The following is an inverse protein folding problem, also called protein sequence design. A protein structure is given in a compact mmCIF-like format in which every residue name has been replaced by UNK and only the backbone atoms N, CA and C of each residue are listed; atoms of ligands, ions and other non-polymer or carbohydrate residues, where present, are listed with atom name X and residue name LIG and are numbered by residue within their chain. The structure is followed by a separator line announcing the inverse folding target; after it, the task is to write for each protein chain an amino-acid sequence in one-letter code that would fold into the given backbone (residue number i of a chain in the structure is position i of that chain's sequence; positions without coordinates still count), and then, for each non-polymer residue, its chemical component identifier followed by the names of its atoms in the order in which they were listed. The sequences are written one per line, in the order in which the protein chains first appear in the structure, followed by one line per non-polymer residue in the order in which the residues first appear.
data_IF_839901257274
#
_entry.id   IF_839901257274
#
_cell.length_a   1.000
_cell.length_b   1.000
_cell.length_c   1.000
_cell.angle_alpha   90.00
_cell.angle_beta   90.00
_cell.angle_gamma   90.00
#
_symmetry.space_group_name_H-M   'P 1'
#
loop_
_entity.id
_entity.type
_entity.pdbx_description
1 polymer ?
#
# COMPACT_ATOMS: atom_id res chain seq x y z
N UNK A 1 -18.51 -6.05 16.75
CA UNK A 1 -19.61 -5.11 15.25
C UNK A 1 -18.51 -4.81 13.88
N UNK A 2 -19.07 -5.66 13.34
CA UNK A 2 -18.59 -5.07 11.74
C UNK A 2 -19.29 -3.96 11.50
N UNK A 3 -18.80 -2.65 11.47
CA UNK A 3 -19.63 -1.21 11.23
C UNK A 3 -18.96 -0.51 9.66
N UNK A 4 -19.86 -0.87 9.21
CA UNK A 4 -19.94 0.03 7.37
C UNK A 4 -20.22 1.44 8.10
N UNK A 5 -19.46 1.90 8.55
CA UNK A 5 -19.82 3.08 8.97
C UNK A 5 -19.53 4.75 8.02
N UNK A 6 -20.63 4.89 7.30
CA UNK A 6 -20.58 5.83 6.48
C UNK A 6 -20.95 6.87 7.58
N UNK A 7 -20.06 7.98 8.29
CA UNK A 7 -20.39 9.15 9.72
C UNK A 7 -19.80 10.12 8.92
N UNK A 8 -20.79 11.07 8.40
CA UNK A 8 -20.72 12.68 8.17
C UNK A 8 -20.32 13.06 9.80
N UNK A 9 -19.43 14.40 9.52
CA UNK A 9 -19.16 15.58 9.88
C UNK A 9 -18.57 15.70 11.49
N UNK A 10 -17.39 15.80 11.11
CA UNK A 10 -16.84 17.19 12.59
C UNK A 10 -16.02 16.65 13.55
N UNK A 11 -14.91 16.48 13.54
CA UNK A 11 -14.14 16.84 14.65
C UNK A 11 -12.85 16.76 13.89
N UNK A 12 -11.43 17.78 14.09
CA UNK A 12 -10.33 18.40 13.61
C UNK A 12 -9.82 18.15 12.24
N UNK A 13 -10.36 19.65 11.26
CA UNK A 13 -9.08 19.77 10.71
C UNK A 13 -7.72 19.72 10.90
N UNK A 14 -7.65 18.38 9.89
CA UNK A 14 -6.36 18.28 9.15
C UNK A 14 -6.54 16.66 7.92
N UNK A 15 -7.78 15.91 8.13
CA UNK A 15 -7.99 14.64 7.14
C UNK A 15 -9.05 14.82 7.39
N UNK A 16 -9.81 15.14 6.54
CA UNK A 16 -11.30 15.17 6.44
C UNK A 16 -11.55 13.92 5.07
N UNK A 17 -12.56 12.74 5.44
CA UNK A 17 -13.07 11.58 4.76
C UNK A 17 -13.14 12.10 3.40
N UNK A 18 -13.03 12.17 2.25
CA UNK A 18 -13.70 12.45 1.22
C UNK A 18 -14.48 11.27 0.74
N UNK A 19 -15.65 11.79 0.20
CA UNK A 19 -16.37 11.07 -0.78
C UNK A 19 -15.69 9.96 -1.57
N UNK A 20 -15.53 8.48 -1.01
CA UNK A 20 -15.00 7.55 -1.63
C UNK A 20 -13.98 6.63 -0.48
N UNK A 21 -13.90 7.65 0.66
CA UNK A 21 -13.29 6.89 1.23
C UNK A 21 -13.87 5.71 2.26
N UNK A 22 -13.25 4.54 2.37
CA UNK A 22 -13.64 3.26 3.18
C UNK A 22 -12.84 2.74 4.45
N UNK A 23 -13.42 2.35 4.76
CA UNK A 23 -12.96 1.79 6.33
C UNK A 23 -13.31 0.46 6.54
N UNK A 24 -12.62 -0.83 6.17
CA UNK A 24 -12.95 -2.37 6.49
C UNK A 24 -12.37 -2.39 7.52
N UNK A 25 -13.32 -2.84 8.73
CA UNK A 25 -12.07 -3.14 9.70
C UNK A 25 -12.70 -3.12 11.47
N UNK A 26 -12.16 -3.33 12.24
CA UNK A 26 -12.47 -3.14 13.77
C UNK A 26 -12.32 -1.47 14.29
N UNK A 27 -13.70 -1.44 15.29
CA UNK A 27 -13.54 -0.02 15.81
C UNK A 27 -13.62 -0.09 17.48
N UNK A 28 -12.79 0.86 18.00
CA UNK A 28 -12.83 1.66 19.30
C UNK A 28 -12.81 2.34 19.75
N UNK A 29 -13.67 2.69 20.72
CA UNK A 29 -14.00 4.75 21.06
C UNK A 29 -14.00 5.38 19.65
N UNK A 30 -14.50 5.17 18.73
CA UNK A 30 -15.03 5.87 17.78
C UNK A 30 -13.46 5.59 16.61
N UNK A 31 -12.63 4.86 16.46
CA UNK A 31 -11.54 5.27 16.09
C UNK A 31 -10.66 3.72 15.52
N UNK A 32 -10.27 3.67 14.28
CA UNK A 32 -9.90 2.57 13.46
C UNK A 32 -9.03 1.48 14.80
N UNK A 33 -9.42 0.27 15.25
CA UNK A 33 -8.38 -0.19 15.94
C UNK A 33 -8.78 -1.88 15.58
N UNK A 34 -7.50 -2.58 15.48
CA UNK A 34 -7.62 -4.18 15.29
C UNK A 34 -7.28 -4.20 13.30
N UNK A 35 -7.11 -5.40 13.48
CA UNK A 35 -7.24 -5.70 11.27
C UNK A 35 -8.30 -4.82 10.68
N UNK A 36 -7.94 -4.32 9.74
CA UNK A 36 -8.46 -3.27 8.76
C UNK A 36 -8.18 -2.95 7.34
N UNK A 37 -8.89 -3.17 6.56
CA UNK A 37 -8.51 -2.43 5.23
C UNK A 37 -9.02 -1.25 4.93
N UNK A 38 -8.17 -0.03 4.77
CA UNK A 38 -8.23 1.96 4.38
C UNK A 38 -8.12 1.53 2.78
N UNK A 39 -9.48 2.00 2.29
CA UNK A 39 -9.36 2.95 0.93
C UNK A 39 -9.42 4.28 1.38
N UNK A 40 -8.26 4.90 0.73
CA UNK A 40 -8.75 6.58 0.96
C UNK A 40 -8.27 7.37 -0.51
N UNK A 41 -9.00 8.43 -0.92
CA UNK A 41 -8.24 8.87 -2.21
C UNK A 41 -8.10 10.56 -1.82
N UNK A 42 -6.78 10.59 -2.49
CA UNK A 42 -6.56 12.33 -2.43
C UNK A 42 -7.81 13.57 -3.06
N UNK A 43 -7.59 14.75 -3.15
CA UNK A 43 -7.94 15.58 -3.92
C UNK A 43 -8.15 15.85 -5.22
N UNK A 44 -7.49 14.91 -6.21
CA UNK A 44 -7.62 14.51 -7.41
C UNK A 44 -7.95 12.96 -7.98
N UNK A 45 -8.56 12.36 -6.29
CA UNK A 45 -9.52 11.18 -6.37
C UNK A 45 -8.76 9.77 -6.70
N UNK A 46 -6.80 10.08 -6.26
CA UNK A 46 -6.52 8.87 -6.71
C UNK A 46 -6.12 8.11 -5.37
N UNK A 47 -5.80 6.68 -5.86
CA UNK A 47 -6.59 5.99 -4.69
C UNK A 47 -5.25 5.42 -3.84
N UNK A 48 -5.58 5.50 -2.70
CA UNK A 48 -4.77 4.70 -1.73
C UNK A 48 -4.86 3.46 -1.08
N UNK A 49 -4.44 2.55 -1.03
CA UNK A 49 -4.82 1.69 0.09
C UNK A 49 -3.69 0.89 1.22
N UNK A 50 -4.65 0.84 1.93
CA UNK A 50 -3.74 0.12 3.29
C UNK A 50 -4.56 -1.00 3.72
N UNK A 51 -3.45 -2.02 3.58
CA UNK A 51 -4.22 -3.24 4.90
C UNK A 51 -3.56 -3.54 5.91
N UNK A 52 -3.59 -3.70 6.95
CA UNK A 52 -3.26 -4.43 8.15
C UNK A 52 -4.05 -3.77 9.63
N UNK A 53 -2.92 -3.34 10.38
CA UNK A 53 -3.43 -3.67 11.82
C UNK A 53 -4.20 -1.88 12.12
N UNK A 54 -4.18 -1.67 13.23
CA UNK A 54 -4.91 -0.23 13.38
C UNK A 54 -4.98 -0.21 15.03
N UNK A 55 -4.31 0.75 14.89
CA UNK A 55 -4.94 1.42 16.91
C UNK A 55 -4.57 2.63 16.80
N UNK A 56 -5.64 3.08 17.63
CA UNK A 56 -5.93 4.86 17.82
C UNK A 56 -6.28 5.58 16.39
N UNK A 57 -6.83 4.47 15.37
CA UNK A 57 -7.04 5.50 13.93
C UNK A 57 -5.92 5.23 13.21
N UNK A 58 -4.38 4.92 13.69
CA UNK A 58 -3.28 4.82 12.91
C UNK A 58 -2.87 3.56 12.69
N UNK A 59 -2.20 3.34 11.32
CA UNK A 59 -1.41 2.24 11.04
C UNK A 59 -0.46 1.94 11.91
N UNK A 60 -0.40 0.34 12.38
CA UNK A 60 0.20 -0.41 13.32
C UNK A 60 0.87 -1.79 13.04
N UNK A 61 2.05 -1.80 13.58
CA UNK A 61 2.13 -3.43 12.83
C UNK A 61 2.83 -3.40 11.63
N UNK A 62 2.22 -4.94 11.66
CA UNK A 62 2.18 -5.61 9.94
C UNK A 62 1.33 -4.97 9.06
N UNK A 63 1.52 -4.40 7.93
CA UNK A 63 0.50 -3.80 6.74
C UNK A 63 1.16 -3.28 5.30
N UNK A 64 0.06 -3.31 4.52
CA UNK A 64 0.58 -3.46 3.19
C UNK A 64 -0.20 -2.09 3.00
N UNK A 65 1.07 -0.96 2.40
CA UNK A 65 0.07 0.36 1.54
C UNK A 65 0.73 0.12 0.03
N UNK A 66 -0.53 0.54 -0.35
CA UNK A 66 -0.70 0.71 -2.49
C UNK A 66 -0.65 1.85 -2.78
N UNK A 67 0.07 2.84 -3.20
CA UNK A 67 -0.53 3.70 -3.83
C UNK A 67 -1.23 3.83 -5.25
N UNK A 68 -1.46 4.59 -6.07
CA UNK A 68 -1.87 5.31 -7.44
C UNK A 68 -1.44 4.63 -8.46
N UNK A 69 0.24 4.76 -8.48
CA UNK A 69 1.37 4.97 -9.27
C UNK A 69 1.36 3.24 -9.58
N UNK A 70 0.95 2.03 -8.18
CA UNK A 70 1.35 0.73 -7.88
C UNK A 70 2.12 0.71 -7.43
N UNK A 71 2.78 1.16 -6.48
CA UNK A 71 4.16 1.06 -5.81
C UNK A 71 3.57 0.62 -4.79
N UNK A 72 4.22 -0.73 -3.79
CA UNK A 72 3.75 -1.41 -2.65
C UNK A 72 4.74 -0.97 -2.20
N UNK A 73 4.24 -0.93 -0.59
CA UNK A 73 5.20 -1.36 0.80
C UNK A 73 4.39 -2.11 1.52
N UNK A 74 5.27 -3.17 2.05
CA UNK A 74 4.81 -4.02 3.09
C UNK A 74 5.99 -4.64 3.50
N UNK A 75 5.52 -3.86 5.30
CA UNK A 75 6.62 -4.03 6.42
C UNK A 75 5.63 -3.59 7.66
N UNK A 76 6.29 -3.14 8.62
CA UNK A 76 6.06 -2.62 9.72
C UNK A 76 5.58 -1.05 9.52
N UNK A 77 4.70 -0.74 10.66
CA UNK A 77 3.98 0.63 10.72
C UNK A 77 4.07 0.22 12.10
N UNK A 78 4.39 2.06 12.81
CA UNK A 78 4.43 2.60 14.00
C UNK A 78 4.06 4.13 13.75
N UNK A 79 2.76 4.40 14.37
CA UNK A 79 1.85 5.67 15.00
C UNK A 79 1.33 6.03 13.65
N UNK A 80 1.42 5.55 12.10
CA UNK A 80 1.16 6.01 10.77
C UNK A 80 2.53 5.71 9.96
N UNK A 81 3.53 5.58 10.32
CA UNK A 81 4.44 5.59 9.73
C UNK A 81 5.31 4.48 9.65
N UNK A 82 5.83 4.20 8.53
CA UNK A 82 6.74 2.91 7.83
C UNK A 82 7.95 3.24 9.17
N UNK A 83 8.07 2.17 9.56
CA UNK A 83 9.33 1.51 10.57
C UNK A 83 9.64 0.24 10.63
N UNK A 84 10.83 -0.04 11.29
CA UNK A 84 11.59 -1.28 11.14
C UNK A 84 11.77 -1.79 9.51
N UNK A 85 11.69 -3.25 9.83
CA UNK A 85 11.66 -4.26 8.71
C UNK A 85 10.39 -4.36 7.17
N UNK A 86 11.12 -3.87 5.89
CA UNK A 86 9.95 -3.80 4.54
C UNK A 86 10.39 -4.03 3.53
N UNK A 87 9.57 -4.53 2.77
CA UNK A 87 9.92 -4.61 1.64
C UNK A 87 9.48 -3.92 0.62
N UNK A 88 9.91 -2.65 -0.28
CA UNK A 88 9.44 -2.30 -1.45
C UNK A 88 9.12 -2.93 -2.58
N UNK A 89 7.98 -2.62 -3.45
CA UNK A 89 7.61 -3.03 -4.94
C UNK A 89 7.37 -1.97 -5.49
N UNK A 90 7.78 -1.86 -6.93
CA UNK A 90 7.98 -1.09 -7.56
C UNK A 90 7.60 -1.58 -8.76
N UNK A 91 6.01 -0.91 -9.56
CA UNK A 91 6.09 -1.70 -10.68
C UNK A 91 7.05 -1.05 -11.94
N UNK A 92 7.25 -2.11 -12.40
CA UNK A 92 8.49 -1.97 -13.78
C UNK A 92 7.47 -1.27 -14.93
N UNK A 93 7.67 -0.14 -14.88
CA UNK A 93 6.78 0.43 -16.08
C UNK A 93 6.23 -0.55 -17.40
N UNK A 94 5.94 -0.85 -17.74
CA UNK A 94 5.44 -0.97 -18.89
C UNK A 94 6.15 -1.30 -20.26
N UNK A 95 5.84 -2.92 -20.56
CA UNK A 95 5.93 -3.59 -21.92
C UNK A 95 7.19 -3.20 -22.87
N UNK A 96 7.65 -4.92 -23.10
CA UNK A 96 8.35 -4.81 -23.93
C UNK A 96 7.58 -4.80 -25.25
N UNK A 97 7.91 -3.72 -26.24
CA UNK A 97 7.47 -3.17 -27.18
C UNK A 97 6.70 -4.23 -28.09
N UNK A 98 5.48 -4.51 -28.53
CA UNK A 98 4.88 -4.92 -29.48
C UNK A 98 5.48 -5.36 -30.76
N UNK A 99 6.53 -6.20 -30.98
CA UNK A 99 7.12 -6.53 -32.23
C UNK A 99 6.37 -7.69 -33.10
N UNK A 100 5.99 -6.62 -33.69
CA UNK A 100 4.73 -7.32 -34.88
C UNK A 100 5.28 -8.57 -35.41
N UNK A 101 4.50 -9.56 -35.17
CA UNK A 101 4.50 -10.83 -35.56
C UNK A 101 5.52 -11.44 -36.76
N UNK A 102 6.50 -11.73 -36.39
CA UNK A 102 7.61 -12.84 -37.09
C UNK A 102 7.94 -13.97 -36.25
N UNK A 103 7.33 -15.24 -36.73
CA UNK A 103 7.75 -16.30 -35.96
C UNK A 103 9.03 -16.65 -35.30
N UNK A 104 8.57 -16.86 -34.05
CA UNK A 104 10.22 -17.57 -33.40
C UNK A 104 9.46 -18.45 -32.79
N UNK A 105 9.66 -20.04 -33.29
CA UNK A 105 9.69 -21.34 -32.49
C UNK A 105 10.41 -21.71 -31.52
N UNK A 106 10.56 -21.05 -30.13
CA UNK A 106 11.86 -21.47 -29.88
C UNK A 106 11.02 -21.45 -28.09
N UNK A 107 11.37 -22.53 -27.63
CA UNK A 107 11.04 -23.32 -26.17
C UNK A 107 11.89 -22.44 -25.43
N UNK A 108 11.16 -21.70 -24.42
CA UNK A 108 12.09 -20.94 -23.25
C UNK A 108 11.79 -20.01 -22.74
N UNK A 109 11.16 -20.17 -21.29
CA UNK A 109 11.06 -18.87 -20.33
C UNK A 109 10.47 -17.70 -20.23
N UNK A 110 9.04 -17.61 -20.74
CA UNK A 110 8.44 -16.35 -20.64
C UNK A 110 8.61 -15.83 -19.08
N UNK A 111 9.83 -15.34 -18.99
CA UNK A 111 9.96 -14.77 -17.52
C UNK A 111 9.55 -13.42 -17.70
N UNK A 112 8.07 -12.99 -17.43
CA UNK A 112 7.56 -12.27 -17.04
C UNK A 112 7.87 -11.52 -14.96
N UNK A 113 9.04 -11.27 -15.22
CA UNK A 113 9.59 -10.47 -14.09
C UNK A 113 9.03 -9.13 -13.72
N UNK A 114 7.65 -8.87 -13.13
CA UNK A 114 7.27 -7.68 -13.43
C UNK A 114 6.88 -7.06 -12.40
N UNK A 115 7.98 -7.23 -11.14
CA UNK A 115 8.30 -5.91 -10.15
C UNK A 115 9.93 -6.16 -9.54
N UNK A 116 10.26 -4.95 -9.19
CA UNK A 116 11.26 -4.68 -8.67
C UNK A 116 11.22 -4.94 -7.53
N UNK A 117 12.12 -5.45 -6.36
CA UNK A 117 11.69 -5.64 -5.13
C UNK A 117 13.03 -4.83 -4.26
N UNK A 118 13.00 -3.79 -3.28
CA UNK A 118 13.93 -3.50 -2.71
C UNK A 118 13.35 -3.86 -1.17
N UNK A 119 14.82 -4.60 -0.43
CA UNK A 119 14.51 -4.84 1.53
C UNK A 119 14.95 -4.00 1.78
N UNK A 120 14.62 -3.64 3.11
CA UNK A 120 15.34 -2.57 3.95
C UNK A 120 14.42 -2.13 5.23
N UNK A 121 15.15 -1.61 5.75
CA UNK A 121 14.86 -1.32 7.43
C UNK A 121 14.46 0.20 7.13
N UNK A 122 13.59 0.98 7.81
CA UNK A 122 13.17 2.05 8.41
C UNK A 122 13.74 2.78 10.02
N UNK A 123 14.02 3.46 9.60
CA UNK A 123 14.38 4.13 11.19
C UNK A 123 14.84 5.77 11.03
N UNK A 124 13.23 6.48 11.90
CA UNK A 124 13.65 7.79 11.80
C UNK A 124 12.18 8.33 10.91
N UNK A 125 11.67 7.22 10.01
CA UNK A 125 10.82 8.12 8.58
C UNK A 125 11.63 7.67 7.62
N UNK A 126 13.14 7.35 7.43
CA UNK A 126 14.19 7.66 6.23
C UNK A 126 14.37 5.68 5.89
N UNK A 127 14.34 5.37 4.99
CA UNK A 127 14.93 4.17 4.54
C UNK A 127 15.82 3.73 4.10
N UNK A 128 16.49 2.53 5.05
CA UNK A 128 17.82 2.08 4.27
C UNK A 128 17.60 0.98 4.12
N UNK A 129 18.02 1.29 2.67
CA UNK A 129 17.43 -0.47 1.74
C UNK A 129 19.40 -0.96 1.48
N UNK A 130 18.88 -2.30 1.37
CA UNK A 130 20.30 -2.97 0.93
C UNK A 130 19.70 -4.00 0.06
N UNK A 131 20.30 -3.74 -0.88
CA UNK A 131 19.82 -4.88 -2.49
C UNK A 131 18.97 -4.75 -3.15
N UNK A 132 18.98 -4.71 -4.72
CA UNK A 132 17.65 -4.76 -5.47
C UNK A 132 17.68 -6.38 -5.65
N UNK A 133 16.59 -7.05 -5.56
CA UNK A 133 16.48 -8.07 -5.99
C UNK A 133 15.11 -8.01 -7.17
N UNK A 134 15.43 -8.99 -8.49
CA UNK A 134 14.93 -9.41 -9.31
C UNK A 134 14.59 -10.74 -8.62
N UNK A 135 12.88 -10.90 -9.02
CA UNK A 135 12.03 -11.82 -8.87
C UNK A 135 12.12 -12.62 -9.91
#
# INVERSE_FOLDING_TARGET
MKGNGRIGTSWSRKYSWLEGDRYEGGWKDGEFHGKGALNCLDQHGDKFEYQGNFRKGKYKGQGTFSDPSGEKYVGEWKDGEKYGQGTYIFPMEQVCWELEEWEFSWSGDLQFCQWRQIHGEYKDGNFHGQGLSQS
#
